data_IF_405417797433
#
_entry.id   IF_405417797433
#
_cell.length_a   1.000
_cell.length_b   1.000
_cell.length_c   1.000
_cell.angle_alpha   90.00
_cell.angle_beta   90.00
_cell.angle_gamma   90.00
#
_symmetry.space_group_name_H-M   'P 1'
#
loop_
_entity.id
_entity.type
_entity.pdbx_description
1 polymer ?
#
# COMPACT_ATOMS: atom_id res chain seq x y z
N UNK A 1 19.11 10.01 0.66
CA UNK A 1 17.58 10.07 0.75
C UNK A 1 16.94 10.92 0.96
N UNK A 2 15.97 11.89 0.28
CA UNK A 2 15.66 13.06 0.64
C UNK A 2 14.41 13.10 1.20
N UNK A 3 14.07 12.67 2.42
CA UNK A 3 13.19 12.72 3.61
C UNK A 3 11.61 13.41 3.16
N UNK A 4 11.92 14.69 2.72
CA UNK A 4 11.15 15.73 2.00
C UNK A 4 10.36 15.40 0.85
N UNK A 5 11.13 14.84 0.05
CA UNK A 5 10.92 14.26 -1.33
C UNK A 5 9.95 12.76 -1.26
N UNK A 6 10.13 12.01 -0.27
CA UNK A 6 9.73 10.86 -0.02
C UNK A 6 8.30 11.07 1.05
N UNK A 7 8.44 12.14 1.38
CA UNK A 7 6.65 12.50 2.20
C UNK A 7 5.95 12.96 1.65
N UNK A 8 6.36 13.91 0.95
CA UNK A 8 5.31 14.79 -0.41
C UNK A 8 4.76 13.62 -1.62
N UNK A 9 5.82 12.37 -1.79
CA UNK A 9 5.36 12.03 -2.62
C UNK A 9 4.38 10.82 -1.94
N UNK A 10 4.55 10.46 -0.97
CA UNK A 10 3.52 9.82 -0.20
C UNK A 10 2.37 10.24 0.39
N UNK A 11 2.06 11.58 -0.03
CA UNK A 11 0.96 12.34 0.17
C UNK A 11 0.31 12.38 -1.30
N UNK A 12 0.85 12.99 -1.96
CA UNK A 12 -0.07 12.44 -3.55
C UNK A 12 0.06 11.25 -3.73
N UNK A 13 0.23 10.17 -3.77
CA UNK A 13 0.24 8.58 -3.90
C UNK A 13 -1.15 8.34 -3.03
N UNK A 14 -1.34 8.87 -1.48
CA UNK A 14 -2.33 8.41 -0.87
C UNK A 14 -3.35 9.08 -1.48
N UNK A 15 -3.59 10.43 -1.72
CA UNK A 15 -4.86 11.46 -2.40
C UNK A 15 -5.02 10.38 -3.68
N UNK A 16 -4.24 10.20 -4.77
CA UNK A 16 -4.32 9.70 -5.45
C UNK A 16 -5.37 8.29 -5.60
N UNK A 17 -4.55 7.47 -4.73
CA UNK A 17 -5.38 5.77 -4.23
C UNK A 17 -7.25 6.26 -3.60
N UNK A 18 -7.14 7.54 -3.19
CA UNK A 18 -8.47 7.80 -2.25
C UNK A 18 -9.29 8.12 -3.39
N UNK A 19 -8.68 9.10 -4.52
CA UNK A 19 -9.42 9.51 -5.48
C UNK A 19 -9.79 8.37 -6.26
N UNK A 20 -8.81 6.91 -6.81
CA UNK A 20 -9.55 5.94 -7.67
C UNK A 20 -10.16 5.02 -6.73
N UNK A 21 -10.25 5.01 -5.57
CA UNK A 21 -11.19 3.83 -4.72
C UNK A 21 -12.48 4.57 -4.47
N UNK A 22 -13.10 6.01 -5.09
CA UNK A 22 -14.05 7.10 -4.84
C UNK A 22 -14.58 6.56 -6.29
N UNK A 23 -13.35 6.90 -7.70
CA UNK A 23 -13.94 6.39 -9.26
C UNK A 23 -14.30 5.00 -9.18
N UNK A 24 -13.74 3.96 -8.41
CA UNK A 24 -14.24 2.67 -8.44
C UNK A 24 -15.72 2.42 -8.25
N UNK A 25 -16.17 3.20 -6.63
CA UNK A 25 -17.46 3.19 -6.19
C UNK A 25 -18.24 4.14 -7.22
N UNK A 26 -17.64 4.74 -7.63
CA UNK A 26 -18.68 5.53 -8.82
C UNK A 26 -19.27 4.67 -9.96
N UNK A 27 -18.45 3.73 -10.51
CA UNK A 27 -18.66 2.54 -11.38
C UNK A 27 -19.39 1.37 -10.74
N UNK A 28 -19.46 0.87 -9.68
CA UNK A 28 -20.61 0.22 -8.83
C UNK A 28 -21.50 1.21 -9.03
N UNK A 29 -21.91 2.22 -8.39
CA UNK A 29 -22.99 2.88 -8.69
C UNK A 29 -23.67 3.17 -10.26
N UNK A 30 -22.96 3.39 -10.83
CA UNK A 30 -23.22 3.67 -12.21
C UNK A 30 -23.58 2.06 -12.83
N UNK A 31 -22.98 0.93 -12.14
CA UNK A 31 -24.41 -0.22 -12.50
C UNK A 31 -24.90 -0.87 -11.59
N UNK A 32 -25.17 -0.53 -10.74
CA UNK A 32 -26.08 -0.58 -9.80
C UNK A 32 -27.33 0.16 -10.64
N UNK A 33 -27.47 1.17 -10.73
CA UNK A 33 -28.11 2.01 -11.61
C UNK A 33 -28.54 1.16 -13.00
N UNK A 34 -27.86 1.20 -13.95
CA UNK A 34 -27.95 0.34 -15.10
C UNK A 34 -28.29 -1.21 -14.80
N UNK A 35 -28.31 -1.76 -13.82
CA UNK A 35 -29.18 -3.21 -14.06
C UNK A 35 -30.31 -2.77 -12.93
N UNK A 36 -30.57 -1.80 -12.45
CA UNK A 36 -32.05 -1.78 -11.97
C UNK A 36 -33.07 -2.13 -12.83
N UNK A 37 -34.36 -2.96 -12.24
CA UNK A 37 -35.05 -3.28 -13.62
C UNK A 37 -34.32 -4.14 -14.45
N UNK A 38 -33.55 -4.71 -14.58
CA UNK A 38 -32.88 -5.87 -15.64
C UNK A 38 -33.21 -7.15 -14.74
N UNK A 39 -33.42 -8.02 -16.03
CA UNK A 39 -33.34 -9.44 -15.74
C UNK A 39 -31.99 -9.41 -15.44
N UNK A 40 -31.37 -11.13 -14.72
CA UNK A 40 -30.51 -11.21 -14.31
C UNK A 40 -30.30 -12.03 -15.49
N UNK A 41 -30.89 -12.79 -16.41
CA UNK A 41 -29.98 -13.37 -17.61
C UNK A 41 -30.16 -12.73 -19.00
N UNK A 42 -30.52 -10.72 -18.80
CA UNK A 42 -30.82 -10.36 -20.05
C UNK A 42 -29.52 -10.50 -20.62
N UNK A 43 -29.16 -10.31 -21.96
CA UNK A 43 -28.21 -9.60 -22.79
C UNK A 43 -27.76 -8.45 -22.37
N UNK A 44 -28.89 -7.47 -22.01
CA UNK A 44 -28.19 -6.73 -21.34
C UNK A 44 -27.40 -6.13 -20.10
N UNK A 45 -28.10 -7.44 -18.97
CA UNK A 45 -27.33 -7.31 -18.02
C UNK A 45 -25.65 -8.01 -17.92
N UNK A 46 -25.91 -8.81 -19.34
CA UNK A 46 -24.54 -8.97 -18.89
C UNK A 46 -23.33 -8.06 -19.27
N UNK A 47 -23.90 -7.65 -20.30
CA UNK A 47 -23.38 -6.36 -21.02
C UNK A 47 -22.98 -5.26 -20.18
N UNK A 48 -23.92 -4.70 -19.31
CA UNK A 48 -23.54 -3.71 -18.19
C UNK A 48 -22.76 -4.42 -17.15
N UNK A 49 -22.71 -5.79 -17.08
CA UNK A 49 -21.45 -5.95 -15.77
C UNK A 49 -20.35 -6.47 -16.24
N UNK A 50 -20.25 -6.89 -17.67
CA UNK A 50 -18.98 -6.35 -18.73
C UNK A 50 -18.61 -5.26 -18.88
N UNK A 51 -19.13 -4.85 -19.04
CA UNK A 51 -18.57 -3.34 -18.61
C UNK A 51 -18.35 -2.42 -17.82
N UNK A 52 -18.84 -3.13 -16.81
CA UNK A 52 -18.29 -3.00 -15.64
C UNK A 52 -16.56 -3.27 -14.83
N UNK A 53 -16.92 -4.43 -15.15
CA UNK A 53 -15.44 -5.30 -14.65
C UNK A 53 -14.50 -4.65 -16.06
N UNK A 54 -14.38 -4.56 -17.20
CA UNK A 54 -13.79 -3.79 -17.72
C UNK A 54 -13.05 -2.14 -17.39
N UNK A 55 -13.99 -1.13 -16.55
CA UNK A 55 -13.86 -0.35 -16.21
C UNK A 55 -13.07 -0.43 -14.90
N UNK A 56 -13.26 -1.38 -14.25
CA UNK A 56 -13.15 -1.08 -12.76
C UNK A 56 -11.89 -2.12 -12.75
N UNK A 57 -11.48 -2.76 -13.82
CA UNK A 57 -10.10 -3.45 -14.04
C UNK A 57 -8.88 -2.10 -14.16
N UNK A 58 -8.59 -1.14 -15.18
CA UNK A 58 -8.51 -0.42 -15.42
C UNK A 58 -7.82 0.59 -14.15
N UNK A 59 -9.16 0.75 -13.34
CA UNK A 59 -8.44 1.02 -12.12
C UNK A 59 -8.28 0.70 -11.23
N UNK A 60 -8.34 -0.57 -10.96
CA UNK A 60 -7.47 -1.57 -9.89
C UNK A 60 -6.34 -1.95 -10.11
N UNK A 61 -5.60 -1.91 -11.71
CA UNK A 61 -4.54 -1.71 -12.09
C UNK A 61 -4.05 -0.56 -11.44
N UNK A 62 -4.14 0.70 -11.78
CA UNK A 62 -3.38 1.76 -11.04
C UNK A 62 -2.99 2.21 -9.87
N UNK A 63 -4.16 1.44 -9.15
CA UNK A 63 -4.29 1.14 -7.52
C UNK A 63 -3.30 0.34 -7.30
N UNK A 64 -2.72 -0.85 -7.56
CA UNK A 64 -1.99 -2.32 -7.45
C UNK A 64 -0.66 -1.76 -7.80
N UNK A 65 -0.50 -0.87 -8.90
CA UNK A 65 0.95 0.03 -9.22
C UNK A 65 1.21 1.25 -8.30
N UNK A 66 0.71 1.58 -7.62
CA UNK A 66 0.86 2.63 -6.93
C UNK A 66 1.13 1.71 -5.48
N UNK A 67 0.49 0.67 -5.25
CA UNK A 67 0.39 0.10 -3.53
C UNK A 67 2.11 -0.54 -3.91
N UNK A 68 2.25 -0.95 -5.12
CA UNK A 68 3.40 -1.85 -5.32
C UNK A 68 4.44 -0.80 -5.43
N UNK A 69 4.67 -0.06 -5.86
CA UNK A 69 5.61 1.07 -5.75
C UNK A 69 5.88 1.52 -4.06
N UNK A 70 4.77 1.53 -3.70
CA UNK A 70 4.45 2.32 -2.30
C UNK A 70 5.34 1.35 -1.62
N UNK A 71 5.07 0.06 -1.65
CA UNK A 71 6.06 -1.20 -0.46
C UNK A 71 7.20 -1.77 -1.26
N UNK A 72 7.56 -1.20 -2.33
CA UNK A 72 9.15 -1.47 -2.90
C UNK A 72 9.97 -0.49 -2.61
N UNK A 73 9.67 1.04 -2.29
CA UNK A 73 10.06 2.01 -1.39
C UNK A 73 9.87 1.65 -0.23
N UNK A 74 9.02 1.11 0.59
CA UNK A 74 9.31 1.24 2.19
C UNK A 74 9.95 -0.05 2.20
N UNK A 75 10.18 -1.42 1.11
CA UNK A 75 11.29 -2.23 1.58
C UNK A 75 12.61 -2.01 1.45
N UNK A 76 12.83 -0.76 0.34
CA UNK A 76 13.92 -0.52 -0.05
C UNK A 76 14.27 0.55 1.46
N UNK A 77 13.85 1.19 1.88
CA UNK A 77 14.17 2.20 2.53
C UNK A 77 14.35 1.51 4.28
N UNK A 78 13.77 0.37 4.73
CA UNK A 78 13.90 -0.39 5.41
C UNK A 78 14.90 -1.53 5.10
N UNK A 79 15.80 -1.69 3.92
CA UNK A 79 16.73 -2.90 3.47
C UNK A 79 16.09 -4.46 3.84
N UNK A 80 14.85 -4.37 3.87
CA UNK A 80 14.10 -5.60 3.52
C UNK A 80 13.92 -6.21 2.25
N UNK A 81 14.56 -7.30 2.41
CA UNK A 81 15.04 -8.18 1.47
C UNK A 81 13.50 -8.39 0.27
N UNK A 82 13.73 -7.97 -0.53
CA UNK A 82 12.51 -8.04 -1.57
C UNK A 82 13.04 -9.47 -3.26
N UNK A 83 11.91 -10.24 -3.07
CA UNK A 83 12.25 -11.49 -4.13
C UNK A 83 12.49 -10.33 -5.68
N UNK A 84 13.40 -10.99 -6.37
CA UNK A 84 13.30 -10.61 -7.81
C UNK A 84 12.25 -10.70 -8.52
N UNK A 85 11.66 -9.87 -9.45
CA UNK A 85 10.16 -10.08 -10.20
C UNK A 85 10.61 -11.08 -11.21
N UNK A 86 9.12 -12.20 -11.44
CA UNK A 86 9.66 -13.53 -12.00
C UNK A 86 9.91 -12.68 -13.48
N UNK A 87 10.44 -13.96 -14.37
CA UNK A 87 10.91 -13.48 -16.10
C UNK A 87 10.07 -13.78 -16.66
N UNK A 88 9.35 -15.03 -16.98
CA UNK A 88 8.17 -15.27 -17.33
C UNK A 88 6.81 -15.12 -17.05
N UNK A 89 6.17 -14.69 -18.06
CA UNK A 89 4.75 -14.28 -17.78
C UNK A 89 3.96 -15.64 -17.19
N UNK A 90 3.02 -15.44 -16.33
CA UNK A 90 1.98 -16.37 -15.52
C UNK A 90 2.59 -17.28 -14.61
N UNK A 91 4.01 -16.65 -13.94
CA UNK A 91 4.76 -17.22 -13.31
C UNK A 91 4.43 -16.39 -11.71
N UNK A 92 3.02 -17.01 -10.60
CA UNK A 92 2.81 -17.02 -9.82
C UNK A 92 3.72 -17.32 -8.55
N UNK A 93 3.81 -16.24 -7.48
CA UNK A 93 4.83 -16.61 -6.54
C UNK A 93 4.19 -15.80 -5.25
N UNK A 94 4.44 -16.14 -4.16
CA UNK A 94 3.91 -15.46 -2.94
C UNK A 94 3.91 -14.39 -2.75
N UNK A 95 4.98 -13.68 -3.63
CA UNK A 95 5.42 -12.44 -3.69
C UNK A 95 4.92 -11.51 -4.82
N UNK A 96 4.84 -12.09 -6.03
CA UNK A 96 4.59 -10.97 -7.24
C UNK A 96 3.12 -12.10 -8.44
N UNK A 97 2.32 -11.10 -8.44
CA UNK A 97 0.75 -12.01 -9.07
C UNK A 97 1.02 -11.40 -10.61
N UNK A 98 0.90 -12.33 -11.51
CA UNK A 98 0.80 -11.43 -12.66
C UNK A 98 -0.52 -10.89 -12.89
N UNK A 99 -1.52 -9.67 -13.65
CA UNK A 99 -2.69 -9.29 -13.54
C UNK A 99 -2.05 -9.51 -15.39
N UNK A 100 -2.87 -10.40 -15.85
CA UNK A 100 -3.39 -11.00 -17.47
C UNK A 100 -3.78 -9.26 -18.40
N UNK A 101 -4.99 -8.81 -17.86
CA UNK A 101 -5.23 -7.91 -18.15
C UNK A 101 -4.46 -6.82 -18.62
N UNK A 102 -3.52 -6.60 -17.64
CA UNK A 102 -2.24 -5.26 -18.14
C UNK A 102 -0.87 -5.50 -18.13
N UNK A 103 -0.56 -7.01 -18.44
CA UNK A 103 0.36 -7.40 -19.10
C UNK A 103 1.65 -7.23 -18.06
N UNK A 104 1.44 -7.07 -16.44
CA UNK A 104 2.41 -6.93 -15.63
C UNK A 104 2.00 -7.56 -14.00
N UNK A 105 3.28 -7.71 -13.48
CA UNK A 105 3.95 -8.21 -12.69
C UNK A 105 3.65 -6.95 -11.03
N UNK A 106 2.20 -7.83 -10.77
CA UNK A 106 2.21 -6.57 -9.25
C UNK A 106 2.51 -7.29 -7.65
N UNK A 107 2.75 -6.76 -6.55
CA UNK A 107 2.32 -7.70 -5.31
C UNK A 107 1.42 -7.87 -4.76
N UNK A 108 2.03 -8.90 -4.03
CA UNK A 108 0.69 -9.60 -3.46
C UNK A 108 0.02 -9.11 -2.30
N UNK A 109 -0.78 -9.02 -2.16
CA UNK A 109 -1.48 -8.56 -0.71
C UNK A 109 -0.71 -9.26 0.35
N UNK A 110 -0.49 -10.18 0.57
CA UNK A 110 0.02 -11.12 1.41
C UNK A 110 1.67 -10.22 1.52
N UNK A 111 2.19 -10.15 0.06
CA UNK A 111 3.61 -9.77 0.16
C UNK A 111 3.77 -8.59 1.01
N UNK A 112 2.56 -7.60 0.58
CA UNK A 112 2.49 -6.17 1.06
C UNK A 112 2.28 -6.40 3.22
N UNK A 113 1.16 -7.26 3.10
CA UNK A 113 1.26 -7.48 4.76
C UNK A 113 2.56 -7.80 5.62
N UNK A 114 3.74 -8.65 4.64
CA UNK A 114 4.76 -9.15 4.87
C UNK A 114 5.51 -7.79 5.10
N UNK A 115 6.04 -7.08 4.27
CA UNK A 115 6.68 -6.36 4.40
C UNK A 115 6.19 -5.02 5.42
N UNK A 116 5.28 -5.07 5.82
CA UNK A 116 4.59 -3.81 6.32
C UNK A 116 4.77 -4.42 7.82
N UNK A 117 4.90 -5.90 7.98
CA UNK A 117 4.86 -6.33 9.36
C UNK A 117 6.64 -6.30 9.58
N UNK A 118 7.69 -6.62 9.07
CA UNK A 118 9.26 -6.55 8.92
C UNK A 118 9.23 -5.16 9.06
N UNK A 119 8.76 -4.31 8.38
CA UNK A 119 9.09 -2.47 8.68
C UNK A 119 8.90 -2.50 10.21
N UNK A 120 7.59 -2.87 10.67
CA UNK A 120 7.13 -2.34 12.06
C UNK A 120 8.34 -3.45 13.46
N UNK A 121 8.68 -4.23 12.74
CA UNK A 121 9.68 -5.51 13.42
C UNK A 121 11.06 -4.44 13.41
N UNK A 122 11.61 -3.95 12.61
CA UNK A 122 12.36 -2.71 12.20
C UNK A 122 12.66 -1.65 12.96
N UNK A 123 11.50 -0.81 12.31
CA UNK A 123 11.43 0.28 13.13
C UNK A 123 10.91 0.05 14.99
N UNK A 124 10.73 -1.16 15.53
CA UNK A 124 10.54 -1.30 16.83
C UNK A 124 11.82 -1.42 17.64
N UNK A 125 12.78 -2.42 17.09
CA UNK A 125 14.50 -2.56 17.41
C UNK A 125 15.22 -1.05 17.35
N UNK A 126 14.48 -0.27 16.36
CA UNK A 126 15.44 1.14 16.06
C UNK A 126 14.59 2.05 17.30
N UNK A 127 13.34 1.97 17.71
CA UNK A 127 13.21 2.91 18.55
C UNK A 127 13.32 2.41 20.23
N UNK A 128 13.59 1.58 20.38
CA UNK A 128 13.59 1.01 21.66
C UNK A 128 14.75 1.56 22.49
N UNK A 129 16.09 1.43 22.22
CA UNK A 129 17.34 1.90 22.58
C UNK A 129 16.91 3.44 22.60
N UNK A 130 16.63 4.47 21.73
CA UNK A 130 16.30 5.12 21.89
C UNK A 130 15.44 6.04 22.96
N UNK A 131 14.10 5.25 23.42
CA UNK A 131 13.38 5.56 24.58
C UNK A 131 13.90 5.18 25.77
N UNK A 132 15.39 4.41 25.92
CA UNK A 132 15.96 4.43 27.22
C UNK A 132 17.04 5.26 27.56
N UNK A 133 17.50 5.42 26.12
CA UNK A 133 18.67 6.77 26.18
C UNK A 133 17.47 7.98 26.90
N UNK A 134 16.65 8.48 26.43
CA UNK A 134 15.45 9.46 26.65
C UNK A 134 15.85 9.37 28.36
N UNK A 135 15.31 8.11 28.39
CA UNK A 135 15.05 7.28 30.17
C UNK A 135 16.15 8.31 31.01
N UNK A 136 17.20 7.51 30.81
CA UNK A 136 18.25 7.94 31.69
C UNK A 136 18.75 9.20 31.03
N UNK A 137 18.79 9.97 30.29
CA UNK A 137 19.06 12.06 30.13
C UNK A 137 18.02 12.31 30.96
N UNK A 138 16.85 11.93 31.18
CA UNK A 138 15.90 12.77 32.03
C UNK A 138 16.35 11.94 33.58
N UNK A 139 16.70 11.53 34.17
CA UNK A 139 17.21 10.88 35.03
C UNK A 139 18.62 11.69 35.48
N UNK A 140 19.56 11.66 34.33
CA UNK A 140 21.01 12.88 34.66
C UNK A 140 19.91 14.68 35.01
N UNK A 141 19.62 15.11 33.96
CA UNK A 141 18.96 16.04 34.03
C UNK A 141 17.71 16.45 35.48
N UNK A 142 17.53 15.54 36.23
CA UNK A 142 17.06 15.25 37.35
C UNK A 142 17.92 15.90 38.74
N UNK A 143 18.84 14.50 38.33
CA UNK A 143 19.73 14.77 39.19
C UNK A 143 20.75 16.24 39.43
N UNK A 144 21.12 16.62 38.48
CA UNK A 144 21.96 17.67 38.00
C UNK A 144 20.96 18.96 38.28
N UNK A 145 19.63 19.14 38.31
CA UNK A 145 18.90 19.74 38.88
C UNK A 145 18.94 19.67 40.83
N UNK A 146 18.01 18.92 41.05
CA UNK A 146 18.41 18.60 42.31
C UNK A 146 20.10 18.96 43.02
N UNK A 147 21.31 18.67 42.48
CA UNK A 147 22.72 19.14 43.02
C UNK A 147 22.33 20.29 42.85
N UNK A 148 22.45 21.27 42.25
CA UNK A 148 22.36 22.68 41.79
C UNK A 148 21.21 23.55 42.55
N UNK A 149 20.18 22.84 43.38
CA UNK A 149 19.83 23.62 44.15
C UNK A 149 19.63 23.39 45.51
N UNK A 150 21.47 22.39 46.06
CA UNK A 150 21.63 22.11 47.12
C UNK A 150 22.98 22.88 47.59
#
# INVERSE_FOLDING_TARGET
MNWFGDLRQCCVDRKMLTELRLERDRHLQTLHETIDGLKQNSDEYRIAVADYFASVDVVEARMAEIETAQTLRRAEKWRIPTPQRPYKEDEHTDFWQWHAVHGRYYVTDEAMRRVRREVYEEREMFLKPWLTWFAVLISVISLAVSALKL
#
